data_IF_761197344683
#
_entry.id   IF_761197344683
#
_cell.length_a   1.000
_cell.length_b   1.000
_cell.length_c   1.000
_cell.angle_alpha   90.00
_cell.angle_beta   90.00
_cell.angle_gamma   90.00
#
_symmetry.space_group_name_H-M   'P 1'
#
loop_
_entity.id
_entity.type
_entity.pdbx_description
1 polymer ?
#
# COMPACT_ATOMS: atom_id res chain seq x y z
N UNK A 1 -11.01 21.50 -18.02
CA UNK A 1 -10.73 20.77 -18.47
C UNK A 1 -11.04 19.44 -17.64
N UNK A 2 -11.39 19.73 -16.46
CA UNK A 2 -12.16 18.99 -15.32
C UNK A 2 -13.50 18.75 -15.10
N UNK A 3 -14.95 19.55 -15.61
CA UNK A 3 -15.64 19.10 -15.85
C UNK A 3 -16.35 17.55 -16.52
N UNK A 4 -15.88 16.86 -17.16
CA UNK A 4 -16.25 15.80 -17.64
C UNK A 4 -15.87 14.50 -16.65
N UNK A 5 -15.26 14.45 -15.92
CA UNK A 5 -14.97 13.82 -14.78
C UNK A 5 -16.28 13.31 -13.80
N UNK A 6 -17.04 11.68 -13.73
CA UNK A 6 -18.09 11.75 -12.64
C UNK A 6 -17.75 12.50 -11.42
N UNK A 7 -18.63 13.24 -10.73
CA UNK A 7 -18.47 13.93 -9.51
C UNK A 7 -17.16 13.21 -8.29
N UNK A 8 -18.20 11.61 -8.38
CA UNK A 8 -17.45 10.45 -7.59
C UNK A 8 -15.86 10.53 -7.61
N UNK A 9 -15.29 10.31 -8.87
CA UNK A 9 -13.89 10.42 -9.46
C UNK A 9 -13.43 11.62 -8.93
N UNK A 10 -13.91 12.64 -9.58
CA UNK A 10 -13.03 13.66 -8.82
C UNK A 10 -13.41 14.12 -7.06
N UNK A 11 -13.82 13.89 -6.54
CA UNK A 11 -13.59 13.60 -5.23
C UNK A 11 -12.58 12.32 -4.78
N UNK A 12 -12.37 11.56 -5.24
CA UNK A 12 -11.31 10.44 -5.02
C UNK A 12 -10.00 11.07 -5.25
N UNK A 13 -10.13 11.58 -6.60
CA UNK A 13 -8.79 12.26 -7.05
C UNK A 13 -8.22 13.91 -5.91
N UNK A 14 -9.30 14.37 -5.75
CA UNK A 14 -8.90 15.44 -4.85
C UNK A 14 -8.53 14.69 -3.35
N UNK A 15 -9.09 13.54 -3.11
CA UNK A 15 -8.85 13.04 -1.52
C UNK A 15 -7.30 12.32 -1.99
N UNK A 16 -6.63 12.13 -2.83
CA UNK A 16 -5.64 11.22 -3.38
C UNK A 16 -4.70 12.92 -3.50
N UNK A 17 -5.12 13.74 -3.82
CA UNK A 17 -3.71 14.77 -3.83
C UNK A 17 -3.53 15.09 -2.64
N UNK A 18 -4.42 15.40 -1.70
CA UNK A 18 -4.45 15.61 -0.24
C UNK A 18 -3.93 14.61 0.67
N UNK A 19 -4.15 13.87 -0.08
CA UNK A 19 -2.90 12.76 1.30
C UNK A 19 -1.84 12.34 1.21
N UNK A 20 -1.64 12.42 -0.69
CA UNK A 20 -0.37 12.76 -0.92
C UNK A 20 0.50 13.92 -0.76
N UNK A 21 -0.21 15.45 -0.50
CA UNK A 21 0.63 16.43 -0.03
C UNK A 21 0.46 16.84 1.15
N UNK A 22 -0.21 16.38 1.85
CA UNK A 22 -0.58 16.92 3.20
C UNK A 22 -1.03 15.90 4.38
N UNK A 23 -1.21 14.59 4.00
CA UNK A 23 -1.21 13.19 4.75
C UNK A 23 -2.51 13.23 5.33
N UNK A 24 -2.62 11.68 5.86
CA UNK A 24 -3.78 11.31 6.01
C UNK A 24 -5.15 12.04 6.74
N UNK A 25 -4.36 13.24 7.76
CA UNK A 25 -4.84 14.26 8.96
C UNK A 25 -5.81 15.09 7.77
N UNK A 26 -5.36 15.34 6.34
CA UNK A 26 -6.10 16.92 6.11
C UNK A 26 -7.48 15.79 5.29
N UNK A 27 -7.46 14.64 5.42
CA UNK A 27 -9.08 14.07 4.78
C UNK A 27 -10.21 14.30 4.76
N UNK A 28 -10.43 15.38 5.55
CA UNK A 28 -12.09 16.12 5.97
C UNK A 28 -12.93 15.97 4.83
N UNK A 29 -13.65 15.73 4.86
CA UNK A 29 -15.34 15.92 3.90
C UNK A 29 -15.06 16.89 3.58
N UNK A 30 -15.61 18.32 4.08
CA UNK A 30 -15.46 19.32 3.80
C UNK A 30 -14.42 19.70 2.96
N UNK A 31 -13.18 19.49 3.46
CA UNK A 31 -12.00 19.94 2.82
C UNK A 31 -12.03 19.26 1.28
N UNK A 32 -12.50 17.89 1.06
CA UNK A 32 -12.74 17.44 -0.49
C UNK A 32 -13.54 18.17 -1.14
N UNK A 33 -14.97 18.85 -0.15
CA UNK A 33 -15.97 19.35 -1.32
C UNK A 33 -15.69 20.44 -1.70
N UNK A 34 -14.74 21.17 -0.68
CA UNK A 34 -14.21 22.70 -1.27
C UNK A 34 -13.02 22.45 -2.22
N UNK A 35 -12.22 21.72 -2.35
CA UNK A 35 -11.37 21.61 -3.16
C UNK A 35 -11.75 21.18 -4.68
N UNK A 36 -12.70 19.93 -4.52
CA UNK A 36 -13.18 19.75 -5.88
C UNK A 36 -14.65 20.29 -6.35
N UNK A 37 -14.93 21.69 -5.89
CA UNK A 37 -15.52 22.91 -6.21
C UNK A 37 -16.96 22.57 -5.84
N UNK A 38 -17.91 22.06 -4.67
CA UNK A 38 -19.18 21.39 -4.86
C UNK A 38 -19.38 22.31 -3.12
N UNK A 39 -20.46 21.59 -3.42
CA UNK A 39 -21.35 21.55 -2.26
C UNK A 39 -20.67 20.90 -1.21
N UNK A 40 -21.06 21.34 0.37
CA UNK A 40 -20.15 20.25 1.38
C UNK A 40 -21.22 19.45 1.45
N UNK A 41 -22.81 19.47 1.03
CA UNK A 41 -23.60 18.15 1.32
C UNK A 41 -23.55 17.06 -0.29
N UNK A 42 -22.42 17.44 -1.02
CA UNK A 42 -22.57 16.53 -2.76
C UNK A 42 -21.88 15.08 -1.94
N UNK A 43 -20.79 15.25 -1.31
CA UNK A 43 -19.96 14.27 -1.19
C UNK A 43 -20.98 13.08 -0.81
N UNK A 44 -21.77 13.35 0.51
CA UNK A 44 -22.82 12.49 0.59
C UNK A 44 -23.85 11.66 -0.01
N UNK A 45 -23.74 11.82 -1.42
CA UNK A 45 -24.49 11.31 -2.45
C UNK A 45 -24.03 9.99 -2.94
N UNK A 46 -22.62 9.78 -2.79
CA UNK A 46 -21.63 9.08 -3.69
C UNK A 46 -21.15 8.12 -2.15
N UNK A 47 -20.67 8.67 -0.96
CA UNK A 47 -20.01 8.16 0.32
C UNK A 47 -21.32 8.70 1.59
N UNK A 48 -21.91 7.52 1.75
CA UNK A 48 -22.76 8.00 2.37
C UNK A 48 -21.87 8.28 4.14
N UNK A 49 -20.47 7.70 4.35
CA UNK A 49 -19.64 7.81 5.51
C UNK A 49 -18.25 8.21 4.57
N UNK A 50 -17.93 8.44 6.14
CA UNK A 50 -16.58 9.53 5.63
C UNK A 50 -15.52 8.11 5.42
N UNK A 51 -15.61 6.90 5.78
CA UNK A 51 -15.29 5.95 5.85
C UNK A 51 -14.93 5.58 4.39
N UNK A 52 -16.44 5.47 4.11
CA UNK A 52 -16.89 4.83 2.90
C UNK A 52 -15.69 5.80 1.43
N UNK A 53 -15.71 7.11 1.79
CA UNK A 53 -14.55 7.87 0.84
C UNK A 53 -13.21 7.62 1.35
N UNK A 54 -12.60 7.40 2.26
CA UNK A 54 -11.59 7.00 2.92
C UNK A 54 -11.33 5.69 2.46
N UNK A 55 -11.75 4.86 2.59
CA UNK A 55 -11.64 3.56 1.36
C UNK A 55 -11.45 3.90 0.21
N UNK A 56 -12.47 4.39 -0.81
CA UNK A 56 -12.09 4.70 -2.08
C UNK A 56 -10.46 5.55 -2.51
N UNK A 57 -10.21 5.93 -1.26
CA UNK A 57 -8.88 6.56 -1.56
C UNK A 57 -7.82 5.69 -1.29
N UNK A 58 -7.57 5.23 0.02
CA UNK A 58 -7.00 3.61 0.35
C UNK A 58 -6.88 2.88 -1.37
N UNK A 59 -8.17 2.59 -1.70
CA UNK A 59 -7.73 1.70 -3.35
C UNK A 59 -6.92 1.90 -4.09
N UNK A 60 -7.01 4.06 -4.49
CA UNK A 60 -6.08 3.92 -5.28
C UNK A 60 -4.71 3.57 -4.80
N UNK A 61 -4.27 4.07 -3.65
CA UNK A 61 -3.09 3.88 -2.90
C UNK A 61 -2.58 2.34 -3.50
N UNK A 62 -3.70 1.15 -2.68
CA UNK A 62 -3.38 -0.50 -3.12
C UNK A 62 -3.32 -0.51 -4.66
N UNK A 63 -3.65 0.05 -6.07
CA UNK A 63 -4.20 0.02 -6.90
C UNK A 63 -2.48 0.77 -7.73
N UNK A 64 -2.07 1.49 -7.29
CA UNK A 64 -1.03 1.66 -7.45
C UNK A 64 0.20 1.45 -6.98
N UNK A 65 0.11 0.61 -5.86
CA UNK A 65 1.31 0.00 -5.06
C UNK A 65 0.68 -1.89 -5.90
N UNK A 66 -0.23 -2.10 -6.93
CA UNK A 66 -0.34 -3.65 -7.00
C UNK A 66 0.24 -3.35 -8.49
N UNK A 67 0.13 -2.06 -9.26
CA UNK A 67 0.49 -2.31 -10.38
C UNK A 67 2.18 -1.81 -10.50
N UNK A 68 3.14 -1.23 -9.25
CA UNK A 68 4.36 -1.23 -9.61
C UNK A 68 4.93 -2.59 -9.02
N UNK A 69 4.20 -3.59 -8.18
CA UNK A 69 4.31 -4.90 -7.66
C UNK A 69 4.62 -5.61 -8.84
N UNK A 70 3.36 -5.30 -9.85
CA UNK A 70 3.03 -6.13 -11.21
C UNK A 70 4.21 -5.96 -12.12
N UNK A 71 4.51 -5.05 -12.55
CA UNK A 71 5.88 -4.78 -13.44
C UNK A 71 7.31 -5.09 -13.09
N UNK A 72 7.39 -5.37 -11.64
CA UNK A 72 8.73 -5.98 -10.82
C UNK A 72 8.66 -7.25 -10.35
N UNK A 73 7.00 -7.98 -10.46
CA UNK A 73 7.12 -9.43 -10.61
C UNK A 73 6.85 -10.10 -11.85
N UNK A 74 7.15 -9.28 -12.89
CA UNK A 74 6.40 -9.96 -14.61
C UNK A 74 7.87 -10.42 -15.01
N UNK A 75 9.22 -9.83 -14.55
CA UNK A 75 10.43 -9.84 -14.85
C UNK A 75 10.67 -11.65 -15.03
N UNK A 76 10.50 -12.28 -16.32
CA UNK A 76 10.81 -13.76 -16.56
C UNK A 76 12.27 -14.55 -16.64
N UNK A 77 13.01 -13.43 -16.16
CA UNK A 77 14.88 -14.24 -15.80
C UNK A 77 14.83 -14.18 -14.05
N UNK A 78 14.01 -13.41 -13.45
CA UNK A 78 14.13 -13.79 -12.26
C UNK A 78 13.56 -14.76 -11.35
N UNK A 79 14.65 -15.32 -10.51
CA UNK A 79 13.69 -16.69 -9.82
C UNK A 79 12.98 -16.37 -9.10
N UNK A 80 12.40 -17.57 -8.36
CA UNK A 80 11.06 -16.83 -7.19
C UNK A 80 11.37 -15.96 -6.29
N UNK A 81 12.55 -16.15 -5.72
CA UNK A 81 13.79 -15.26 -4.38
C UNK A 81 13.61 -14.63 -4.67
N UNK A 82 14.46 -14.05 -5.83
CA UNK A 82 14.60 -12.45 -6.64
C UNK A 82 13.34 -12.07 -6.39
N UNK A 83 12.59 -12.16 -7.22
CA UNK A 83 11.06 -11.55 -7.25
C UNK A 83 11.15 -11.18 -5.97
N UNK A 84 10.25 -12.04 -4.99
CA UNK A 84 10.36 -12.10 -3.67
C UNK A 84 10.92 -10.61 -3.40
N UNK A 85 12.33 -10.52 -3.35
CA UNK A 85 13.24 -9.39 -2.83
C UNK A 85 12.95 -8.25 -3.68
N UNK A 86 13.10 -8.26 -4.67
CA UNK A 86 12.26 -7.26 -5.96
C UNK A 86 10.80 -6.42 -5.33
N UNK A 87 9.92 -7.25 -5.04
CA UNK A 87 8.75 -6.66 -4.24
C UNK A 87 8.75 -6.10 -3.25
N UNK A 88 9.76 -6.85 -2.66
CA UNK A 88 10.11 -6.44 -1.18
C UNK A 88 10.76 -4.95 -1.22
N UNK A 89 11.09 -4.51 -1.93
CA UNK A 89 12.23 -3.56 -2.48
C UNK A 89 10.85 -2.49 -2.91
N UNK A 90 9.92 -2.73 -3.82
CA UNK A 90 9.06 -2.13 -4.60
C UNK A 90 8.03 -2.04 -2.97
N UNK A 91 7.64 -2.46 -2.41
CA UNK A 91 6.59 -2.34 -1.68
C UNK A 91 7.36 -1.14 -0.28
N UNK A 92 8.62 -1.03 0.21
CA UNK A 92 9.25 -0.50 1.05
C UNK A 92 9.50 0.74 0.58
N UNK A 93 9.87 1.15 -0.69
CA UNK A 93 10.01 2.22 -1.57
C UNK A 93 8.45 2.66 -2.03
N UNK A 94 7.75 2.35 -2.15
CA UNK A 94 6.30 3.02 -2.30
C UNK A 94 5.99 3.44 -0.70
N UNK A 95 5.83 2.98 0.38
CA UNK A 95 6.04 3.56 1.90
C UNK A 95 6.61 4.86 1.80
N UNK A 96 8.04 4.72 1.80
CA UNK A 96 8.73 5.68 1.86
C UNK A 96 8.21 7.35 0.99
N UNK A 97 7.98 6.74 -0.65
CA UNK A 97 7.51 7.94 -1.61
C UNK A 97 6.53 8.33 -1.12
N UNK A 98 5.18 7.92 -0.95
CA UNK A 98 3.92 7.71 -0.33
C UNK A 98 3.46 7.65 0.80
N UNK A 99 4.09 8.41 2.00
CA UNK A 99 4.04 7.92 3.46
C UNK A 99 2.75 8.31 4.18
N UNK A 100 1.75 8.90 3.44
CA UNK A 100 0.70 9.51 3.76
C UNK A 100 -0.64 8.71 3.18
N UNK A 101 -0.40 8.18 1.75
CA UNK A 101 -1.11 7.11 1.34
C UNK A 101 -1.03 5.63 2.20
N UNK A 102 0.46 5.42 2.06
CA UNK A 102 0.88 3.84 2.70
C UNK A 102 0.40 4.18 4.16
N UNK A 103 0.11 5.55 5.31
CA UNK A 103 -0.23 5.31 6.40
C UNK A 103 -2.01 5.00 6.09
N UNK A 104 -2.70 5.25 5.32
CA UNK A 104 -4.37 5.68 5.10
C UNK A 104 -4.37 3.99 4.51
N UNK A 105 -3.58 3.74 3.86
CA UNK A 105 -4.04 2.13 3.28
C UNK A 105 -3.80 1.37 4.31
N UNK A 106 -3.39 1.02 5.57
CA UNK A 106 -3.33 0.25 6.77
C UNK A 106 -4.35 0.72 8.05
N UNK A 107 -4.91 1.99 7.76
CA UNK A 107 -5.84 2.61 9.09
C UNK A 107 -7.11 1.66 8.75
N UNK A 108 -6.89 0.41 9.11
CA UNK A 108 -8.64 -0.44 9.60
C UNK A 108 -9.58 0.31 10.35
N UNK A 109 -9.10 1.14 11.53
CA UNK A 109 -9.81 1.75 12.16
C UNK A 109 -10.38 3.01 11.26
N UNK A 110 -9.98 3.47 10.76
CA UNK A 110 -10.86 4.81 9.64
C UNK A 110 -11.60 4.09 8.41
N UNK A 111 -11.12 2.92 7.60
CA UNK A 111 -11.47 2.03 6.64
C UNK A 111 -12.75 1.22 6.39
N UNK A 112 -13.62 1.47 5.81
CA UNK A 112 -14.56 0.44 5.75
C UNK A 112 -14.65 -0.53 5.20
N UNK A 113 -13.78 -1.79 5.57
CA UNK A 113 -13.27 -3.53 4.90
C UNK A 113 -14.76 -4.21 4.82
N UNK A 114 -15.82 -4.15 5.36
CA UNK A 114 -17.06 -4.77 5.62
C UNK A 114 -18.72 -4.27 5.01
N UNK A 115 -18.71 -2.82 5.02
CA UNK A 115 -19.70 -2.49 4.86
C UNK A 115 -19.90 -1.87 3.66
N UNK A 116 -19.18 -2.03 2.28
CA UNK A 116 -19.73 -1.68 1.29
C UNK A 116 -20.52 -2.23 0.61
N UNK A 117 -21.89 -1.41 -0.17
CA UNK A 117 -22.73 -1.96 -0.79
C UNK A 117 -22.51 -2.47 -2.30
N UNK A 118 -22.48 -3.46 -2.67
CA UNK A 118 -22.01 -3.80 -4.25
C UNK A 118 -22.01 -2.73 -5.31
N UNK A 119 -23.09 -1.71 -4.99
CA UNK A 119 -23.58 -0.13 -5.52
C UNK A 119 -21.74 0.81 -5.60
N UNK A 120 -21.21 0.26 -4.38
CA UNK A 120 -20.11 1.44 -4.24
C UNK A 120 -18.96 0.53 -4.74
N UNK A 121 -18.56 0.31 -5.57
CA UNK A 121 -17.72 -0.42 -6.11
C UNK A 121 -16.93 -1.93 -5.45
N UNK A 122 -15.72 -2.24 -6.10
CA UNK A 122 -15.21 -3.40 -5.51
C UNK A 122 -14.50 -3.21 -3.71
N UNK A 123 -14.75 -4.18 -3.08
CA UNK A 123 -14.55 -4.38 -1.73
C UNK A 123 -12.55 -3.82 -1.26
N UNK A 124 -12.42 -3.14 -0.34
CA UNK A 124 -11.32 -2.72 0.23
C UNK A 124 -9.90 -4.12 -0.19
N UNK A 125 -10.85 -5.20 0.84
CA UNK A 125 -9.58 -6.71 0.42
C UNK A 125 -9.90 -7.36 -0.77
N UNK A 126 -10.71 -6.85 -1.60
CA UNK A 126 -10.24 -7.49 -3.39
C UNK A 126 -9.51 -6.91 -3.91
N UNK A 127 -8.70 -6.01 -3.29
CA UNK A 127 -7.85 -4.91 -4.07
C UNK A 127 -6.36 -5.78 -3.33
N UNK A 128 -6.56 -6.03 -2.31
CA UNK A 128 -5.11 -6.32 -1.65
C UNK A 128 -5.04 -7.90 -0.97
N UNK A 129 -6.11 -8.74 -1.12
CA UNK A 129 -5.99 -10.17 -1.45
C UNK A 129 -5.18 -10.10 -2.50
N UNK A 130 -5.16 -10.26 -4.10
CA UNK A 130 -4.04 -10.56 -4.76
C UNK A 130 -2.69 -10.23 -4.91
N UNK A 131 -2.49 -9.42 -4.01
CA UNK A 131 -0.84 -8.53 -3.91
C UNK A 131 -0.67 -9.93 -2.56
N UNK A 132 -1.56 -10.31 -1.66
CA UNK A 132 -0.86 -10.98 -0.95
C UNK A 132 -1.08 -12.80 -1.47
N UNK A 133 -1.60 -13.11 -2.39
CA UNK A 133 -1.65 -14.07 -2.93
C UNK A 133 -0.40 -14.35 -4.08
N UNK A 134 0.11 -13.52 -4.49
CA UNK A 134 1.18 -13.30 -5.14
C UNK A 134 2.23 -13.68 -4.74
N UNK A 135 2.34 -12.78 -3.13
CA UNK A 135 3.51 -13.27 -2.16
C UNK A 135 3.13 -14.93 -1.68
N UNK A 136 2.38 -15.48 -1.31
CA UNK A 136 2.52 -16.54 -0.86
C UNK A 136 2.84 -17.36 -2.02
N UNK A 137 2.42 -17.77 -2.83
CA UNK A 137 2.37 -18.09 -4.41
C UNK A 137 3.89 -18.15 -4.72
N UNK A 138 4.74 -17.05 -4.84
CA UNK A 138 6.56 -17.00 -4.63
C UNK A 138 7.14 -17.69 -3.54
N UNK A 139 6.56 -17.87 -2.01
CA UNK A 139 7.10 -18.56 -0.81
C UNK A 139 6.87 -19.64 -1.07
N UNK A 140 5.97 -20.39 -1.45
CA UNK A 140 5.79 -21.47 -1.70
C UNK A 140 6.50 -22.24 -2.64
N UNK A 141 6.95 -20.95 -3.85
CA UNK A 141 7.86 -21.88 -4.79
C UNK A 141 9.86 -21.61 -4.23
N UNK A 142 9.99 -20.94 -2.96
CA UNK A 142 10.87 -20.98 -2.53
C UNK A 142 10.96 -22.00 -1.59
N UNK A 143 10.03 -22.73 -1.56
CA UNK A 143 9.86 -24.09 -0.53
C UNK A 143 9.76 -24.09 1.17
N UNK A 144 9.17 -22.98 1.08
CA UNK A 144 8.85 -22.57 2.49
C UNK A 144 7.79 -23.81 3.23
N UNK A 145 7.95 -24.62 4.20
CA UNK A 145 6.71 -25.89 4.51
C UNK A 145 5.38 -24.55 4.86
N UNK A 146 5.34 -23.49 5.08
CA UNK A 146 3.88 -23.11 5.76
C UNK A 146 3.81 -21.43 4.39
N UNK A 147 3.39 -21.55 3.29
CA UNK A 147 3.97 -20.38 2.49
C UNK A 147 3.52 -19.40 3.16
N UNK A 148 1.73 -19.64 3.56
CA UNK A 148 0.82 -18.46 4.17
C UNK A 148 1.68 -17.78 5.19
N UNK A 149 1.60 -18.37 6.19
CA UNK A 149 2.22 -17.77 7.64
C UNK A 149 3.67 -17.57 6.94
N UNK A 150 4.61 -18.15 6.62
CA UNK A 150 5.98 -17.40 5.89
C UNK A 150 5.25 -15.97 5.58
N UNK A 151 4.45 -15.97 4.67
CA UNK A 151 4.80 -14.81 3.94
C UNK A 151 3.40 -13.67 4.34
N UNK A 152 3.11 -14.40 5.78
CA UNK A 152 2.35 -13.08 6.74
C UNK A 152 3.22 -12.53 7.18
N UNK A 153 4.39 -13.16 8.19
CA UNK A 153 5.16 -12.84 8.74
C UNK A 153 6.51 -12.08 7.77
N UNK A 154 6.77 -12.33 6.46
CA UNK A 154 7.63 -11.54 5.85
C UNK A 154 7.04 -10.48 5.57
N UNK A 155 5.87 -10.38 5.27
CA UNK A 155 5.04 -9.00 5.23
C UNK A 155 4.92 -8.07 6.02
N UNK A 156 4.98 -8.70 7.54
CA UNK A 156 5.10 -7.87 8.91
C UNK A 156 6.16 -7.62 8.92
N UNK A 157 7.51 -8.29 8.61
CA UNK A 157 9.02 -8.01 8.84
C UNK A 157 9.07 -6.32 7.66
N UNK A 158 8.54 -6.84 6.68
CA UNK A 158 8.99 -5.68 5.36
C UNK A 158 7.94 -4.22 5.78
N UNK A 159 6.61 -4.33 6.54
CA UNK A 159 5.72 -3.42 7.38
C UNK A 159 6.35 -2.62 8.27
N UNK A 160 7.60 -3.49 9.00
CA UNK A 160 7.97 -3.02 10.03
C UNK A 160 9.38 -2.19 9.88
N UNK A 161 10.17 -2.19 8.75
CA UNK A 161 11.02 -2.17 8.02
C UNK A 161 10.37 -0.61 7.33
N UNK A 162 9.65 -0.62 6.73
CA UNK A 162 8.87 0.61 6.07
C UNK A 162 9.01 1.85 7.30
N UNK A 163 8.31 1.27 8.49
CA UNK A 163 7.22 2.16 9.45
C UNK A 163 8.87 2.67 9.99
N UNK A 164 9.55 2.13 10.35
CA UNK A 164 10.93 2.14 11.50
C UNK A 164 11.83 2.93 10.78
N UNK A 165 12.08 3.00 9.35
CA UNK A 165 12.70 3.65 8.57
C UNK A 165 12.42 4.93 8.32
N UNK A 166 10.71 4.86 8.06
CA UNK A 166 9.95 6.08 8.17
C UNK A 166 10.27 7.15 9.72
N UNK A 167 10.25 6.33 10.60
CA UNK A 167 10.36 7.83 11.84
C UNK A 167 12.00 7.57 12.00
N UNK A 168 13.09 7.40 11.65
CA UNK A 168 14.32 7.76 11.78
C UNK A 168 14.93 6.50 12.46
N UNK A 169 13.86 5.99 12.86
CA UNK A 169 14.87 5.00 14.28
C UNK A 169 15.81 3.23 13.60
N UNK A 170 15.77 3.05 12.52
CA UNK A 170 16.38 2.41 11.76
C UNK A 170 17.78 2.89 11.25
N UNK A 171 17.84 4.35 10.89
CA UNK A 171 19.04 5.13 10.44
C UNK A 171 19.80 5.29 12.15
N UNK A 172 18.49 5.51 12.95
CA UNK A 172 20.09 5.79 13.94
C UNK A 172 20.44 4.38 14.62
N UNK A 173 19.66 3.42 14.59
CA UNK A 173 20.13 2.16 14.98
C UNK A 173 21.73 1.62 14.57
N UNK A 174 21.75 2.23 12.73
CA UNK A 174 22.56 1.80 12.08
C UNK A 174 23.71 2.40 11.85
N UNK A 175 23.66 3.59 12.65
CA UNK A 175 24.97 4.84 12.88
C UNK A 175 24.58 5.63 11.46
N UNK A 176 23.74 6.12 11.15
CA UNK A 176 23.22 6.49 9.66
C UNK A 176 22.39 5.71 8.88
N UNK A 177 22.15 6.57 7.77
CA UNK A 177 20.94 6.36 6.42
C UNK A 177 22.13 5.59 5.45
N UNK A 178 22.69 4.53 5.02
CA UNK A 178 23.52 4.53 4.13
C UNK A 178 22.58 4.33 2.94
N UNK A 179 22.99 4.11 1.87
CA UNK A 179 22.36 4.85 0.58
C UNK A 179 21.37 3.11 -0.09
N UNK A 180 22.45 2.39 0.37
CA UNK A 180 21.92 1.24 -0.20
C UNK A 180 21.09 -0.08 1.43
N UNK A 181 20.65 1.18 2.61
CA UNK A 181 20.32 0.29 3.59
C UNK A 181 18.86 -0.20 3.48
N UNK A 182 17.85 0.40 2.82
CA UNK A 182 16.50 -0.33 2.68
C UNK A 182 16.51 -1.50 1.49
N UNK A 183 17.22 -1.41 0.55
CA UNK A 183 17.61 -2.98 -0.38
C UNK A 183 18.53 -3.73 0.95
N UNK A 184 19.02 -3.99 1.79
CA UNK A 184 19.92 -3.96 2.12
C UNK A 184 19.13 -5.04 3.73
N UNK A 185 17.97 -4.11 4.38
CA UNK A 185 17.02 -4.92 5.11
C UNK A 185 16.31 -5.75 4.68
N UNK A 186 15.62 -5.54 3.49
CA UNK A 186 15.03 -6.03 2.72
C UNK A 186 15.54 -7.63 2.29
N UNK A 187 16.94 -7.14 1.75
CA UNK A 187 17.39 -8.88 1.38
C UNK A 187 17.66 -9.85 3.43
N UNK A 188 17.95 -9.09 4.00
CA UNK A 188 17.90 -9.90 5.29
C UNK A 188 16.71 -10.36 5.83
N UNK A 189 15.72 -9.81 5.72
CA UNK A 189 14.39 -10.16 6.28
C UNK A 189 14.16 -11.31 5.43
N UNK A 190 13.98 -11.19 3.58
CA UNK A 190 13.83 -12.34 2.70
C UNK A 190 15.06 -13.50 3.41
N UNK A 191 15.84 -13.35 3.46
CA UNK A 191 17.09 -14.49 4.13
C UNK A 191 16.86 -15.11 5.46
N UNK A 192 16.42 -14.31 6.42
CA UNK A 192 15.55 -14.71 7.52
C UNK A 192 14.45 -15.22 7.88
N UNK A 193 14.00 -15.31 6.44
CA UNK A 193 12.39 -16.30 6.42
C UNK A 193 12.29 -17.38 4.89
N UNK A 194 13.38 -17.08 4.16
CA UNK A 194 13.74 -18.17 3.23
C UNK A 194 14.73 -18.70 3.47
N UNK A 195 15.21 -18.77 4.38
CA UNK A 195 16.54 -19.89 4.39
C UNK A 195 17.60 -18.77 3.52
N UNK A 196 18.47 -18.89 3.85
CA UNK A 196 20.16 -18.14 2.62
C UNK A 196 19.70 -18.34 1.43
N UNK A 197 20.67 -17.81 0.46
CA UNK A 197 20.71 -18.32 -0.59
C UNK A 197 21.52 -19.88 -1.12
N UNK A 198 20.49 -20.96 -1.69
CA UNK A 198 21.44 -22.01 -1.83
C UNK A 198 22.76 -21.58 -3.15
N UNK A 199 23.83 -21.88 -2.55
CA UNK A 199 24.83 -21.44 -3.01
C UNK A 199 25.40 -22.38 -4.61
#
# INVERSE_FOLDING_TARGET
>A
MDQERPLRERLIDVGVELVLSEGAGALGLREIARRAGVSHGAPRRYFPTHQSLLSAIARRGFEDLGVRIAAVAGAPELSPRERVRTIGVAYVGYALEHAGMFSLMFRHDLLDSTGQAPSQGPRLRESTLPMFELLVTLVRRCGAAEPSVTAAALWANLHGVAQLWRWGSLQLALGGAPVDGVERLVRAAVDAHLGPEPV
#
